data_IF_960941221769
#
_entry.id   IF_960941221769
#
_cell.length_a   1.000
_cell.length_b   1.000
_cell.length_c   1.000
_cell.angle_alpha   90.00
_cell.angle_beta   90.00
_cell.angle_gamma   90.00
#
_symmetry.space_group_name_H-M   'P 1'
#
loop_
_entity.id
_entity.type
_entity.pdbx_description
1 polymer ?
#
# COMPACT_ATOMS: atom_id res chain seq x y z
N UNK A 1 -24.55 0.02 -21.01
CA UNK A 1 -22.94 -0.42 -21.03
C UNK A 1 -22.64 -0.60 -19.47
N UNK A 2 -22.37 -1.27 -18.89
CA UNK A 2 -21.81 -1.82 -17.75
C UNK A 2 -20.25 -1.08 -16.98
N UNK A 3 -19.99 0.24 -16.53
CA UNK A 3 -18.86 0.89 -16.53
C UNK A 3 -17.34 0.04 -16.15
N UNK A 4 -16.63 -0.54 -17.47
CA UNK A 4 -15.79 -1.12 -17.11
C UNK A 4 -14.62 0.18 -16.43
N UNK A 5 -14.70 1.24 -16.32
CA UNK A 5 -14.01 2.36 -15.98
C UNK A 5 -13.37 2.21 -14.40
N UNK A 6 -14.08 1.37 -13.22
CA UNK A 6 -14.19 1.44 -12.16
C UNK A 6 -13.40 0.71 -11.46
N UNK A 7 -13.06 -0.65 -12.27
CA UNK A 7 -12.37 -1.50 -11.77
C UNK A 7 -10.96 -1.58 -12.80
N UNK A 8 -10.95 -0.71 -13.61
CA UNK A 8 -9.49 -0.03 -14.67
C UNK A 8 -9.06 1.05 -13.29
N UNK A 9 -9.85 1.55 -12.81
CA UNK A 9 -8.84 2.75 -11.84
C UNK A 9 -8.57 2.28 -10.77
N UNK A 10 -9.20 0.91 -9.99
CA UNK A 10 -8.81 0.20 -8.80
C UNK A 10 -7.41 -0.10 -9.02
N UNK A 11 -7.11 -0.92 -10.27
CA UNK A 11 -5.85 -1.36 -11.09
C UNK A 11 -4.74 -0.36 -11.09
N UNK A 12 -4.90 1.02 -11.75
CA UNK A 12 -4.00 1.91 -11.72
C UNK A 12 -3.91 2.30 -10.39
N UNK A 13 -5.09 2.18 -9.25
CA UNK A 13 -4.58 3.03 -8.13
C UNK A 13 -3.59 1.99 -7.52
N UNK A 14 -3.98 0.51 -7.75
CA UNK A 14 -2.76 -0.03 -6.63
C UNK A 14 -1.30 -0.18 -7.38
N UNK A 15 -1.56 0.15 -8.48
CA UNK A 15 -0.11 -0.41 -9.68
C UNK A 15 0.80 0.82 -8.89
N UNK A 16 0.20 2.47 -9.05
CA UNK A 16 0.83 3.83 -8.28
C UNK A 16 0.82 3.35 -7.21
N UNK A 17 0.28 2.96 -5.52
CA UNK A 17 0.50 2.50 -4.74
C UNK A 17 1.58 1.63 -4.65
N UNK A 18 1.99 0.89 -5.03
CA UNK A 18 2.92 0.01 -5.16
C UNK A 18 4.76 0.80 -5.67
N UNK A 19 4.18 1.84 -6.57
CA UNK A 19 5.21 2.37 -7.08
C UNK A 19 5.94 3.47 -6.04
N UNK A 20 4.79 4.43 -5.62
CA UNK A 20 5.70 5.25 -4.80
C UNK A 20 5.63 4.42 -3.67
N UNK A 21 5.27 3.09 -2.89
CA UNK A 21 5.77 2.44 -1.86
C UNK A 21 7.66 2.48 -2.35
N UNK A 22 7.39 1.62 -3.59
CA UNK A 22 8.76 1.70 -3.68
C UNK A 22 9.90 3.13 -3.91
N UNK A 23 9.37 3.58 -3.82
CA UNK A 23 10.19 5.31 -3.63
C UNK A 23 11.41 5.72 -2.33
N UNK A 24 12.18 5.68 -2.24
CA UNK A 24 12.61 6.25 -1.17
C UNK A 24 12.12 7.52 -0.48
N UNK A 25 11.48 7.23 0.46
CA UNK A 25 11.85 8.28 1.74
C UNK A 25 11.80 8.97 2.58
N UNK A 26 12.89 7.69 2.77
CA UNK A 26 13.46 8.98 3.67
C UNK A 26 15.31 8.72 3.73
N UNK A 27 16.19 9.93 3.79
CA UNK A 27 17.65 9.89 3.45
C UNK A 27 18.58 10.10 4.33
N UNK A 28 19.68 9.60 4.04
CA UNK A 28 20.69 9.53 5.57
C UNK A 28 21.99 10.39 4.88
N UNK A 29 21.71 11.22 3.63
CA UNK A 29 23.01 11.57 3.37
C UNK A 29 23.23 13.35 4.37
N UNK A 30 22.46 13.00 4.76
CA UNK A 30 22.79 14.26 5.98
C UNK A 30 23.66 13.81 6.93
N UNK A 31 23.85 12.15 7.30
CA UNK A 31 24.96 11.71 8.25
C UNK A 31 25.96 11.45 7.92
N UNK A 32 25.98 11.49 5.89
CA UNK A 32 27.22 10.90 5.48
C UNK A 32 27.69 10.10 4.68
N UNK A 33 25.79 9.30 4.81
CA UNK A 33 25.89 8.23 4.17
C UNK A 33 24.95 8.38 3.40
N UNK A 34 25.64 7.91 2.18
CA UNK A 34 25.16 7.85 0.35
C UNK A 34 23.61 6.86 0.30
N UNK A 35 23.02 6.51 1.28
CA UNK A 35 21.65 5.58 1.21
C UNK A 35 20.56 6.16 1.32
N UNK A 36 19.39 5.90 0.65
CA UNK A 36 17.95 6.49 0.60
C UNK A 36 17.41 5.25 0.88
N UNK A 37 16.19 4.72 1.69
CA UNK A 37 15.49 3.66 1.96
C UNK A 37 14.22 3.88 2.07
N UNK A 38 13.41 2.67 2.02
CA UNK A 38 11.78 2.82 2.31
C UNK A 38 11.09 1.54 2.33
N UNK A 39 9.94 1.25 2.89
CA UNK A 39 9.18 0.22 3.15
C UNK A 39 9.46 -1.19 2.77
N UNK A 40 10.07 -1.08 1.75
CA UNK A 40 10.21 -2.66 0.39
C UNK A 40 12.09 -2.69 0.84
N UNK A 41 12.48 -1.74 1.46
CA UNK A 41 13.75 -2.73 1.58
C UNK A 41 15.10 -1.76 0.43
N UNK A 42 14.52 -0.90 -0.25
CA UNK A 42 15.14 -0.39 -1.68
C UNK A 42 16.07 0.96 -1.27
N UNK A 43 17.08 0.56 -1.28
CA UNK A 43 18.23 1.67 -1.07
C UNK A 43 19.58 1.30 -0.88
N UNK A 44 20.59 2.01 -1.18
CA UNK A 44 22.29 1.84 -1.52
C UNK A 44 22.81 1.43 0.19
N UNK A 45 23.07 -0.12 0.37
CA UNK A 45 23.56 -0.69 1.56
C UNK A 45 24.22 -1.57 1.13
N UNK A 46 25.34 -2.26 1.37
CA UNK A 46 26.37 -3.22 1.06
C UNK A 46 25.21 -4.35 1.21
N UNK A 47 25.52 -5.75 0.54
CA UNK A 47 24.65 -6.88 0.65
C UNK A 47 25.12 -7.70 2.05
N UNK A 48 26.67 -7.11 2.47
CA UNK A 48 27.25 -7.23 3.95
C UNK A 48 26.01 -7.34 5.09
N UNK A 49 24.72 -5.72 5.01
CA UNK A 49 24.05 -5.04 5.99
C UNK A 49 22.66 -5.59 5.24
N UNK A 50 22.10 -6.61 4.70
CA UNK A 50 20.80 -6.89 4.29
C UNK A 50 20.12 -7.43 5.26
N UNK A 51 21.14 -7.87 6.43
CA UNK A 51 20.62 -8.11 7.87
C UNK A 51 19.86 -7.34 8.57
N UNK A 52 20.16 -5.71 8.11
CA UNK A 52 19.68 -4.73 8.66
C UNK A 52 19.00 -4.20 7.94
N UNK A 53 17.58 -5.26 7.42
CA UNK A 53 16.60 -3.83 6.93
C UNK A 53 15.58 -3.51 8.15
N UNK A 54 15.05 -2.06 7.91
CA UNK A 54 14.16 -1.88 8.71
C UNK A 54 12.80 -2.76 8.41
N UNK A 55 11.80 -3.26 9.65
CA UNK A 55 10.68 -4.20 9.22
C UNK A 55 9.78 -3.67 8.21
N UNK A 56 10.16 -4.64 7.18
CA UNK A 56 9.31 -4.81 6.06
C UNK A 56 7.75 -4.84 5.93
N UNK A 57 7.30 -3.36 7.02
CA UNK A 57 5.81 -3.24 6.85
C UNK A 57 5.36 -1.94 5.82
N UNK A 58 6.26 -1.71 4.82
CA UNK A 58 6.33 -1.27 3.75
C UNK A 58 4.92 -2.68 2.60
N UNK A 59 5.61 -4.14 3.00
CA UNK A 59 4.80 -5.17 2.40
C UNK A 59 3.61 -4.83 2.87
N UNK A 60 3.15 -4.65 4.31
CA UNK A 60 1.78 -4.47 4.07
C UNK A 60 0.86 -3.59 3.08
N UNK A 61 1.62 -2.78 3.13
CA UNK A 61 0.90 -1.82 1.76
C UNK A 61 1.12 -2.32 -0.03
N UNK A 62 2.19 -3.08 -0.01
CA UNK A 62 2.24 -4.07 -1.54
C UNK A 62 1.01 -4.96 -0.94
N UNK A 63 0.76 -5.80 -0.14
CA UNK A 63 -0.19 -7.18 0.06
C UNK A 63 -1.61 -6.29 0.15
N UNK A 64 -2.02 -5.04 0.16
CA UNK A 64 -3.26 -4.15 -0.35
C UNK A 64 -3.71 -4.28 -1.35
N UNK A 65 -2.40 -3.37 -2.23
CA UNK A 65 -2.14 -2.88 -3.67
C UNK A 65 -2.62 -4.49 -4.36
N UNK A 66 -2.26 -5.60 -4.07
CA UNK A 66 -1.96 -6.67 -4.78
C UNK A 66 -3.24 -7.47 -4.61
N UNK A 67 -4.31 -7.39 -3.43
CA UNK A 67 -5.39 -7.57 -3.18
C UNK A 67 -6.19 -6.73 -3.92
N UNK A 68 -5.97 -5.72 -3.91
CA UNK A 68 -7.18 -4.53 -5.08
C UNK A 68 -7.38 -4.88 -6.17
N UNK A 69 -5.90 -4.78 -6.56
CA UNK A 69 -5.22 -5.45 -8.01
C UNK A 69 -5.95 -6.59 -8.60
N UNK A 70 -6.44 -7.72 -7.62
CA UNK A 70 -7.20 -8.56 -7.97
C UNK A 70 -8.45 -8.40 -7.91
N UNK A 71 -8.91 -7.85 -7.02
CA UNK A 71 -10.44 -7.69 -6.71
C UNK A 71 -11.20 -6.87 -8.34
N UNK A 72 -9.97 -5.91 -8.70
CA UNK A 72 -10.17 -5.40 -10.06
C UNK A 72 -10.26 -6.01 -11.01
N UNK A 73 -9.24 -7.27 -11.41
CA UNK A 73 -9.10 -8.11 -12.44
C UNK A 73 -10.32 -9.09 -12.39
N UNK A 74 -10.89 -9.63 -10.94
CA UNK A 74 -11.77 -10.52 -10.79
C UNK A 74 -13.06 -10.11 -11.46
N UNK A 75 -13.13 -8.36 -11.27
CA UNK A 75 -14.23 -7.81 -11.89
C UNK A 75 -14.46 -7.51 -13.09
N UNK A 76 -13.29 -7.65 -13.84
CA UNK A 76 -13.11 -7.64 -15.45
C UNK A 76 -13.71 -9.32 -15.87
N UNK A 77 -13.99 -10.38 -14.86
CA UNK A 77 -14.14 -11.92 -15.35
C UNK A 77 -15.77 -11.73 -15.42
N UNK A 78 -16.18 -12.73 -16.21
CA UNK A 78 -17.73 -12.41 -16.68
C UNK A 78 -18.54 -13.57 -16.31
N UNK A 79 -17.83 -14.35 -15.19
CA UNK A 79 -18.39 -15.94 -15.20
C UNK A 79 -19.14 -15.37 -13.33
N UNK A 80 -20.29 -15.91 -13.36
CA UNK A 80 -21.25 -15.63 -12.24
C UNK A 80 -21.04 -15.96 -10.76
N UNK A 81 -19.98 -17.18 -11.10
CA UNK A 81 -19.35 -17.69 -9.84
C UNK A 81 -18.32 -16.70 -9.39
N UNK A 82 -17.51 -16.09 -10.19
CA UNK A 82 -16.25 -14.55 -10.02
C UNK A 82 -17.25 -13.59 -9.20
N UNK A 83 -18.34 -13.10 -9.26
CA UNK A 83 -18.74 -12.26 -8.98
C UNK A 83 -19.17 -12.14 -7.05
N UNK A 84 -19.20 -13.36 -6.65
CA UNK A 84 -19.65 -13.81 -5.30
C UNK A 84 -18.06 -13.69 -4.77
N UNK A 85 -16.97 -14.01 -5.43
CA UNK A 85 -15.36 -14.30 -5.30
C UNK A 85 -14.88 -12.62 -4.82
N UNK A 86 -15.62 -11.85 -6.01
CA UNK A 86 -14.99 -10.45 -6.74
C UNK A 86 -15.61 -9.73 -5.12
N UNK A 87 -17.22 -9.71 -4.85
CA UNK A 87 -17.36 -9.31 -3.66
C UNK A 87 -16.51 -9.41 -2.20
N UNK A 88 -16.14 -10.43 -1.91
CA UNK A 88 -15.45 -10.47 -0.81
C UNK A 88 -14.45 -9.73 -1.14
N UNK A 89 -13.33 -10.55 -1.95
CA UNK A 89 -11.94 -9.49 -2.17
C UNK A 89 -11.92 -8.17 -2.44
N UNK A 90 -13.29 -7.54 -2.82
CA UNK A 90 -13.15 -5.71 -3.10
C UNK A 90 -13.73 -5.75 -1.32
N UNK A 91 -14.12 -5.91 0.02
CA UNK A 91 -14.47 -5.91 0.92
C UNK A 91 -12.70 -5.84 1.43
N UNK A 92 -12.25 -7.17 1.58
CA UNK A 92 -11.25 -7.18 2.15
C UNK A 92 -10.51 -6.13 1.75
N UNK A 93 -9.93 -5.88 0.15
CA UNK A 93 -9.27 -5.13 -0.54
C UNK A 93 -9.39 -3.41 0.29
N UNK A 94 -10.54 -2.93 0.13
CA UNK A 94 -11.25 -1.98 1.43
C UNK A 94 -10.77 -2.06 2.33
N UNK A 95 -10.97 -3.08 3.38
CA UNK A 95 -10.16 -2.69 4.60
C UNK A 95 -8.75 -2.85 4.81
N UNK A 96 -8.41 -3.68 3.96
CA UNK A 96 -6.44 -3.64 4.02
C UNK A 96 -6.05 -2.19 3.44
N UNK A 97 -6.61 -1.89 2.62
CA UNK A 97 -6.23 -0.36 1.98
C UNK A 97 -6.33 0.32 3.29
N UNK A 98 -7.54 0.57 3.87
CA UNK A 98 -7.45 1.59 5.44
C UNK A 98 -6.55 1.04 6.08
N UNK A 99 -6.25 -0.15 6.41
CA UNK A 99 -4.95 -0.43 7.34
C UNK A 99 -4.02 -0.07 7.09
N UNK A 100 -3.69 -0.47 5.84
CA UNK A 100 -2.37 -0.33 4.88
C UNK A 100 -1.86 1.58 5.29
N UNK A 101 -2.92 2.49 4.84
CA UNK A 101 -2.85 3.72 5.11
C UNK A 101 -2.43 4.49 6.43
N UNK A 102 -3.01 3.39 7.43
CA UNK A 102 -1.91 3.57 8.82
C UNK A 102 -0.18 3.68 8.41
N UNK A 103 -0.03 2.86 7.88
CA UNK A 103 1.95 2.58 7.63
C UNK A 103 2.12 3.82 7.36
N UNK A 104 1.93 4.61 6.89
CA UNK A 104 2.76 6.25 6.10
C UNK A 104 2.32 7.32 7.20
N UNK A 105 1.01 7.04 7.70
CA UNK A 105 0.91 8.00 8.95
C UNK A 105 1.51 7.83 10.12
N UNK A 106 1.64 6.41 10.75
CA UNK A 106 2.58 5.97 12.06
C UNK A 106 3.73 6.40 11.45
N UNK A 107 4.67 6.45 10.63
CA UNK A 107 6.11 6.73 10.27
C UNK A 107 6.01 8.08 10.01
N UNK A 108 4.72 9.09 10.03
CA UNK A 108 5.12 9.98 10.17
C UNK A 108 4.84 10.96 11.48
N UNK A 109 3.97 10.09 12.34
CA UNK A 109 3.75 10.56 13.87
C UNK A 109 5.55 10.30 14.34
N UNK A 110 5.76 8.72 14.24
CA UNK A 110 6.48 8.15 14.99
C UNK A 110 7.43 7.52 13.98
N UNK A 111 8.95 8.29 13.69
CA UNK A 111 9.57 7.46 12.72
C UNK A 111 9.92 6.58 13.38
N UNK A 112 10.76 7.08 14.68
CA UNK A 112 11.31 5.35 15.44
C UNK A 112 10.71 4.20 15.13
N UNK A 113 9.67 4.34 15.44
CA UNK A 113 8.56 2.76 15.35
C UNK A 113 9.06 1.87 14.14
N UNK A 114 9.33 2.88 13.33
CA UNK A 114 9.87 2.13 11.61
C UNK A 114 10.79 1.81 11.71
N UNK A 115 12.14 2.92 12.25
CA UNK A 115 13.34 2.68 11.86
C UNK A 115 14.41 2.41 13.11
N UNK A 116 13.73 2.25 14.36
CA UNK A 116 14.68 1.97 15.06
C UNK A 116 15.68 0.81 15.39
N UNK A 117 15.36 -0.43 14.81
CA UNK A 117 16.03 -1.55 14.58
C UNK A 117 16.86 -1.54 13.50
N UNK A 118 16.48 -0.45 12.48
CA UNK A 118 17.44 -0.47 11.30
C UNK A 118 18.52 0.81 11.83
N UNK A 119 18.59 1.47 12.23
CA UNK A 119 19.29 2.44 12.77
C UNK A 119 20.07 2.13 14.12
N UNK A 120 19.88 0.67 15.08
CA UNK A 120 20.16 -0.19 16.19
C UNK A 120 21.17 -0.49 15.35
N UNK A 121 21.42 -1.40 14.09
CA UNK A 121 21.79 -2.42 13.73
C UNK A 121 23.07 -1.51 12.82
N UNK A 122 22.73 -0.10 12.29
CA UNK A 122 23.78 0.51 11.96
C UNK A 122 24.71 1.08 13.15
N UNK A 123 24.62 0.89 14.24
CA UNK A 123 25.38 1.53 15.48
C UNK A 123 24.71 3.23 14.92
N UNK A 124 23.59 3.67 14.66
CA UNK A 124 23.67 4.98 14.68
C UNK A 124 22.36 5.72 15.64
N UNK A 125 21.68 4.65 16.67
CA UNK A 125 20.47 5.17 17.69
C UNK A 125 20.75 6.34 17.98
N UNK A 126 21.65 7.37 18.32
CA UNK A 126 20.96 8.34 18.85
C UNK A 126 21.17 9.68 17.39
N UNK A 127 21.43 9.11 16.74
CA UNK A 127 21.12 9.90 15.26
C UNK A 127 19.79 9.91 14.65
N UNK A 128 19.15 9.32 15.44
CA UNK A 128 17.38 8.75 15.04
C UNK A 128 16.76 10.24 14.53
N UNK A 129 17.01 11.47 15.38
CA UNK A 129 16.59 13.05 15.28
C UNK A 129 16.80 13.51 14.27
N UNK A 130 17.99 12.68 13.83
CA UNK A 130 18.01 13.83 11.87
C UNK A 130 17.64 12.83 10.90
N UNK A 131 16.87 11.86 11.27
CA UNK A 131 16.86 10.79 9.79
C UNK A 131 15.33 11.93 9.21
N UNK A 132 16.31 12.23 8.11
CA UNK A 132 14.85 12.87 7.51
C UNK A 132 13.83 12.39 6.33
N UNK A 133 12.43 12.04 6.83
CA UNK A 133 11.36 11.66 6.26
C UNK A 133 10.86 13.03 5.06
N UNK A 134 10.75 12.52 3.88
CA UNK A 134 9.86 12.77 3.02
C UNK A 134 8.28 13.15 3.20
N UNK A 135 7.93 14.43 3.43
CA UNK A 135 6.66 14.45 3.53
C UNK A 135 5.79 14.21 2.98
N UNK A 136 6.46 15.01 1.55
CA UNK A 136 5.51 14.39 0.01
C UNK A 136 5.20 13.38 -0.36
N UNK A 137 6.40 12.48 -0.32
CA UNK A 137 5.80 10.79 -0.74
C UNK A 137 5.07 10.49 0.42
N UNK A 138 4.95 10.72 1.55
CA UNK A 138 4.18 10.23 2.56
C UNK A 138 2.53 10.60 2.30
N UNK A 139 2.63 11.82 1.98
CA UNK A 139 1.38 12.41 1.87
C UNK A 139 0.46 11.56 0.40
N UNK A 140 1.20 11.79 -0.99
CA UNK A 140 1.22 10.83 -1.92
C UNK A 140 0.52 9.73 -1.62
N UNK A 141 1.38 8.77 -0.67
CA UNK A 141 1.08 7.28 -0.47
C UNK A 141 0.00 7.01 0.47
N UNK A 142 -0.44 8.42 1.32
CA UNK A 142 -1.97 8.31 2.12
C UNK A 142 -2.67 8.24 1.36
N UNK A 143 -2.81 9.43 0.48
CA UNK A 143 -4.12 9.95 -0.50
C UNK A 143 -3.96 8.89 -1.29
N UNK A 144 -2.87 7.62 -1.74
CA UNK A 144 -3.51 7.10 -3.37
C UNK A 144 -4.10 5.61 -2.40
N UNK A 145 -4.08 5.74 -1.35
CA UNK A 145 -3.98 4.33 -0.32
C UNK A 145 -5.46 5.17 0.27
N UNK A 146 -5.93 5.99 0.72
CA UNK A 146 -7.32 6.08 1.05
C UNK A 146 -8.12 6.30 -0.62
N UNK A 147 -8.42 6.33 -1.65
CA UNK A 147 -8.50 6.74 -3.07
C UNK A 147 -8.58 5.20 -3.23
N UNK A 148 -7.43 4.31 -3.24
CA UNK A 148 -8.01 2.64 -3.35
C UNK A 148 -8.82 1.95 -2.35
N UNK A 149 -8.70 2.64 -1.19
CA UNK A 149 -9.91 1.89 -0.19
C UNK A 149 -11.10 2.76 -0.81
N UNK A 150 -11.67 3.69 -1.04
CA UNK A 150 -12.33 4.50 -1.63
C UNK A 150 -13.26 3.72 -2.77
N UNK A 151 -12.06 3.77 -3.90
CA UNK A 151 -12.51 2.78 -4.94
C UNK A 151 -12.87 1.26 -4.95
N UNK A 152 -12.03 0.54 -3.93
CA UNK A 152 -12.79 -0.93 -3.31
C UNK A 152 -13.88 -0.84 -2.81
N UNK A 153 -14.30 0.12 -1.86
CA UNK A 153 -15.73 0.13 -1.41
C UNK A 153 -16.63 0.63 -2.31
N UNK A 154 -16.57 1.07 -3.60
CA UNK A 154 -17.45 1.65 -4.49
C UNK A 154 -17.56 0.08 -5.26
N UNK A 155 -16.45 -0.63 -5.58
CA UNK A 155 -16.40 -2.02 -6.28
C UNK A 155 -17.34 -3.02 -5.36
N UNK A 156 -17.52 -2.51 -4.04
CA UNK A 156 -18.12 -4.02 -3.11
C UNK A 156 -19.85 -3.40 -3.07
N UNK A 157 -19.70 -2.25 -2.97
CA UNK A 157 -21.20 -1.77 -3.04
C UNK A 157 -21.96 -1.96 -4.32
N UNK A 158 -21.00 -2.03 -6.02
CA UNK A 158 -21.41 -1.66 -6.66
C UNK A 158 -22.39 -3.78 -7.23
N UNK A 159 -21.09 -4.27 -6.51
CA UNK A 159 -21.44 -5.88 -6.89
C UNK A 159 -22.16 -6.30 -5.61
N UNK A 160 -23.01 -5.52 -4.66
CA UNK A 160 -23.59 -5.80 -3.39
C UNK A 160 -25.41 -5.64 -4.08
N UNK A 161 -25.29 -4.20 -5.09
CA UNK A 161 -26.79 -4.25 -5.96
C UNK A 161 -27.16 -5.02 -6.98
N UNK A 162 -25.92 -5.29 -7.43
CA UNK A 162 -26.25 -6.30 -8.84
C UNK A 162 -26.41 -7.72 -8.04
N UNK A 163 -26.49 -8.30 -6.97
CA UNK A 163 -26.48 -9.76 -6.26
C UNK A 163 -27.97 -9.89 -5.89
N UNK A 164 -28.60 -8.18 -5.52
CA UNK A 164 -29.59 -8.04 -4.93
C UNK A 164 -30.58 -8.59 -6.29
N UNK A 165 -30.35 -7.72 -7.28
CA UNK A 165 -31.29 -8.03 -8.20
C UNK A 165 -31.15 -8.94 -8.80
N UNK A 166 -30.19 -9.60 -9.18
CA UNK A 166 -30.44 -11.62 -9.28
C UNK A 166 -31.04 -12.35 -8.75
N UNK A 167 -30.93 -12.14 -7.12
CA UNK A 167 -31.99 -12.86 -6.20
C UNK A 167 -33.11 -12.68 -6.39
N UNK A 168 -33.71 -11.13 -6.86
CA UNK A 168 -34.95 -10.93 -6.72
C UNK A 168 -36.02 -10.83 -8.13
N UNK A 169 -34.86 -11.46 -9.32
CA UNK A 169 -35.64 -12.02 -10.46
C UNK A 169 -35.99 -12.93 -10.73
N UNK A 170 -35.48 -13.86 -9.59
CA UNK A 170 -35.95 -15.31 -9.92
C UNK A 170 -37.13 -15.87 -9.01
#
# INVERSE_FOLDING_TARGET
MQSRALPFAVIAAAVTGIAVTALPWFDLRRLGMDASWNGLGIGTVSQSDLGVAPAGRGWLIVAACALAALAGIVALLPAAKAQSIGRVLAGVAAVGSTAAAFVPVAVWIWPSWYFAGFLDGLGLSDAQELVTVSKAILIGLIVILLILAALCGALFIDRSEQNLIDDSGA
#
